data_IF_252370553943
#
_entry.id   IF_252370553943
#
_cell.length_a   1.000
_cell.length_b   1.000
_cell.length_c   1.000
_cell.angle_alpha   90.00
_cell.angle_beta   90.00
_cell.angle_gamma   90.00
#
_symmetry.space_group_name_H-M   'P 1'
#
loop_
_entity.id
_entity.type
_entity.pdbx_description
1 polymer ?
#
# COMPACT_ATOMS: atom_id res chain seq x y z
N UNK A 1 -33.90 -9.27 -24.22
CA UNK A 1 -34.21 -8.50 -23.00
C UNK A 1 -32.53 -9.13 -22.26
N UNK A 2 -31.60 -7.69 -22.59
CA UNK A 2 -30.19 -7.52 -22.65
C UNK A 2 -29.69 -7.63 -20.34
N UNK A 3 -29.43 -8.78 -20.17
CA UNK A 3 -28.62 -8.95 -18.45
C UNK A 3 -27.61 -7.77 -18.98
N UNK A 4 -27.61 -6.97 -17.98
CA UNK A 4 -26.20 -6.16 -17.73
C UNK A 4 -25.92 -6.46 -16.37
N UNK A 5 -24.65 -7.18 -16.33
CA UNK A 5 -23.87 -7.74 -15.16
C UNK A 5 -23.06 -6.56 -15.15
N UNK A 6 -23.16 -5.63 -13.98
CA UNK A 6 -21.81 -4.51 -13.77
C UNK A 6 -21.33 -5.62 -12.36
N UNK A 7 -19.90 -5.69 -13.00
CA UNK A 7 -18.68 -6.31 -12.30
C UNK A 7 -17.82 -4.81 -11.25
N UNK A 8 -17.44 -4.71 -10.29
CA UNK A 8 -16.73 -4.36 -9.10
C UNK A 8 -15.77 -5.13 -9.43
N UNK A 9 -14.67 -4.80 -10.54
CA UNK A 9 -13.52 -5.04 -10.20
C UNK A 9 -12.83 -3.98 -8.58
N UNK A 10 -12.77 -5.12 -7.89
CA UNK A 10 -11.51 -4.29 -6.66
C UNK A 10 -10.67 -3.49 -7.08
N UNK A 11 -10.66 -2.86 -6.88
CA UNK A 11 -9.03 -1.80 -7.68
C UNK A 11 -8.01 -1.59 -6.54
N UNK A 12 -7.17 -2.92 -6.44
CA UNK A 12 -6.08 -2.85 -6.36
C UNK A 12 -4.85 -1.68 -6.40
N UNK A 13 -4.40 -0.87 -5.65
CA UNK A 13 -3.84 0.15 -6.04
C UNK A 13 -1.90 -0.29 -5.16
N UNK A 14 -1.39 -0.64 -6.12
CA UNK A 14 0.01 -0.81 -5.14
C UNK A 14 1.28 0.08 -5.63
N UNK A 15 1.82 0.43 -4.35
CA UNK A 15 3.01 0.99 -4.42
C UNK A 15 4.40 0.37 -4.36
N UNK A 16 5.51 0.65 -4.62
CA UNK A 16 6.93 0.04 -4.44
C UNK A 16 7.47 0.77 -4.54
N UNK A 17 8.66 1.55 -2.83
CA UNK A 17 9.77 1.91 -2.51
C UNK A 17 10.82 1.16 -2.48
N UNK A 18 11.65 1.61 -3.15
CA UNK A 18 13.22 1.44 -3.18
C UNK A 18 13.91 1.87 -2.19
N UNK A 19 14.22 1.35 -1.29
CA UNK A 19 14.62 1.21 -0.08
C UNK A 19 15.78 1.32 0.09
N UNK A 20 16.76 1.13 -1.16
CA UNK A 20 18.33 0.88 -1.13
C UNK A 20 18.86 0.08 -0.69
N UNK A 21 20.12 0.37 -0.01
CA UNK A 21 21.19 -0.51 1.37
C UNK A 21 21.23 0.48 2.51
N UNK A 22 20.49 0.46 3.10
CA UNK A 22 20.30 0.91 4.22
C UNK A 22 22.00 0.13 5.34
N UNK A 23 22.77 1.41 5.56
CA UNK A 23 23.64 0.79 6.08
C UNK A 23 24.14 0.81 7.87
N UNK A 24 22.59 1.19 8.42
CA UNK A 24 22.48 1.83 9.47
C UNK A 24 21.04 1.26 9.66
N UNK A 25 21.12 0.98 11.25
CA UNK A 25 19.04 1.36 11.53
C UNK A 25 18.76 2.05 11.47
N UNK A 26 19.69 3.47 12.27
CA UNK A 26 19.38 4.59 11.42
C UNK A 26 18.61 5.40 10.40
N UNK A 27 19.45 4.95 9.32
CA UNK A 27 18.82 5.28 7.91
C UNK A 27 17.75 4.18 7.61
N UNK A 28 17.48 3.08 8.23
CA UNK A 28 16.41 2.08 7.40
C UNK A 28 14.89 2.91 8.44
N UNK A 29 15.33 3.39 9.74
CA UNK A 29 14.43 4.06 10.52
C UNK A 29 13.97 5.25 9.60
N UNK A 30 14.76 5.97 9.53
CA UNK A 30 14.67 6.98 8.62
C UNK A 30 13.73 7.29 7.30
N UNK A 31 13.97 5.98 6.64
CA UNK A 31 13.14 6.00 4.96
C UNK A 31 11.84 5.06 5.11
N UNK A 32 11.65 4.35 6.62
CA UNK A 32 10.39 3.99 7.14
C UNK A 32 9.38 5.10 7.65
N UNK A 33 9.73 5.82 8.56
CA UNK A 33 9.47 7.71 8.80
C UNK A 33 8.76 8.00 7.02
N UNK A 34 9.58 8.61 6.30
CA UNK A 34 9.61 8.75 4.88
C UNK A 34 8.16 8.08 4.33
N UNK A 35 8.10 6.88 4.23
CA UNK A 35 7.31 5.84 3.54
C UNK A 35 6.09 6.20 4.40
N UNK A 36 6.20 6.18 5.63
CA UNK A 36 5.08 6.75 6.56
C UNK A 36 4.20 7.73 6.64
N UNK A 37 4.95 9.06 6.17
CA UNK A 37 4.40 10.18 5.93
C UNK A 37 3.66 10.68 4.59
N UNK A 38 4.27 9.58 3.69
CA UNK A 38 3.73 9.49 2.45
C UNK A 38 2.59 8.82 2.23
N UNK A 39 2.09 8.10 3.04
CA UNK A 39 0.82 7.17 2.88
C UNK A 39 -0.26 8.62 3.80
N UNK A 40 -1.77 7.69 2.86
CA UNK A 40 -2.93 8.82 3.10
C UNK A 40 -3.20 8.37 4.93
N UNK A 41 -2.83 9.13 5.66
CA UNK A 41 -3.87 8.86 7.21
C UNK A 41 -5.21 8.66 7.52
N UNK A 42 -6.22 8.87 6.30
CA UNK A 42 -7.60 8.77 6.18
C UNK A 42 -7.84 7.04 6.18
N UNK A 43 -8.67 6.74 7.07
CA UNK A 43 -9.20 5.12 7.27
C UNK A 43 -9.74 4.37 6.09
N UNK A 44 -9.79 5.04 4.99
CA UNK A 44 -10.40 5.17 3.48
C UNK A 44 -9.64 3.48 2.84
N UNK A 45 -8.73 3.82 3.20
CA UNK A 45 -8.07 2.25 2.54
C UNK A 45 -7.34 1.49 3.44
N UNK A 46 -7.83 -0.12 3.43
CA UNK A 46 -7.15 -1.07 3.87
C UNK A 46 -5.99 -1.80 3.62
N UNK A 47 -4.97 -1.76 4.11
CA UNK A 47 -3.23 -2.52 4.00
C UNK A 47 -3.74 -4.05 3.25
N UNK A 48 -4.12 -4.93 2.14
CA UNK A 48 -4.18 -5.39 1.75
C UNK A 48 -2.56 -6.67 2.16
N UNK A 49 -1.64 -6.00 1.42
CA UNK A 49 -0.34 -6.69 1.66
C UNK A 49 0.16 -6.12 1.81
N UNK A 50 1.81 -6.73 2.90
CA UNK A 50 2.95 -5.55 2.71
C UNK A 50 3.98 -6.85 2.76
N UNK A 51 5.10 -6.87 1.87
CA UNK A 51 5.87 -7.80 1.58
C UNK A 51 7.43 -6.85 1.34
N UNK A 52 8.57 -7.27 1.87
CA UNK A 52 9.99 -6.53 1.83
C UNK A 52 11.05 -7.83 0.70
N UNK A 53 11.00 -7.11 -0.05
CA UNK A 53 12.09 -8.20 -1.12
C UNK A 53 13.31 -7.44 -1.68
N UNK A 54 14.54 -7.91 -1.75
CA UNK A 54 15.42 -7.25 -2.69
C UNK A 54 15.75 -6.05 -2.55
N UNK A 55 15.85 -5.40 -1.42
CA UNK A 55 15.86 -3.72 -1.08
C UNK A 55 14.45 -3.17 -1.31
N UNK A 56 13.32 -3.65 -1.50
CA UNK A 56 12.24 -2.82 -2.15
C UNK A 56 11.18 -3.47 -1.10
N UNK A 57 10.45 -2.11 -0.26
CA UNK A 57 9.18 -2.69 0.21
C UNK A 57 7.94 -2.19 -0.39
N UNK A 58 7.08 -3.00 -0.65
CA UNK A 58 5.36 -3.12 -1.51
C UNK A 58 4.83 -3.44 -0.16
N UNK A 59 3.63 -2.85 -0.85
CA UNK A 59 1.83 -2.93 -0.41
C UNK A 59 1.33 -2.66 -0.90
N UNK A 60 0.46 -3.26 -0.97
CA UNK A 60 -1.15 -3.21 -1.37
C UNK A 60 -2.15 -3.02 -1.15
N UNK A 61 -2.95 -1.72 -1.09
CA UNK A 61 -3.85 -1.52 -0.50
C UNK A 61 -5.16 -1.32 -1.33
N UNK A 62 -6.71 -1.88 -0.43
CA UNK A 62 -7.99 -1.81 -1.19
C UNK A 62 -8.33 -1.14 -0.09
N UNK A 63 -9.42 -0.84 -1.25
CA UNK A 63 -10.81 -0.17 -0.68
C UNK A 63 -11.38 -0.18 0.17
N UNK A 64 -11.46 0.13 1.50
CA UNK A 64 -11.71 -0.08 2.83
C UNK A 64 -13.40 -0.01 3.10
N UNK A 65 -13.73 -1.02 2.63
CA UNK A 65 -15.76 -1.17 3.44
C UNK A 65 -15.75 0.41 4.38
N UNK A 66 -16.25 1.19 3.96
CA UNK A 66 -17.01 2.11 4.76
C UNK A 66 -18.41 1.11 5.55
N UNK A 67 -18.23 0.52 6.50
CA UNK A 67 -19.54 0.15 7.40
C UNK A 67 -19.68 1.26 8.10
N UNK A 68 -21.25 2.20 6.90
CA UNK A 68 -21.96 3.16 7.56
C UNK A 68 -22.66 2.62 8.68
#
# INVERSE_FOLDING_TARGET
>A
MVEKKDYITEIFSGTDYIIGNPQTIGELRRTLEEIAADLPEDGSLEIAEVYCSDGKICYTLKEGIIKE
#
